data_IF_505906119445
#
_entry.id   IF_505906119445
#
_cell.length_a   1.000
_cell.length_b   1.000
_cell.length_c   1.000
_cell.angle_alpha   90.00
_cell.angle_beta   90.00
_cell.angle_gamma   90.00
#
_symmetry.space_group_name_H-M   'P 1'
#
loop_
_entity.id
_entity.type
_entity.pdbx_description
1 polymer ?
#
# COMPACT_ATOMS: atom_id res chain seq x y z
N UNK A 1 -68.35 11.81 -67.98
CA UNK A 1 -68.04 11.93 -69.41
C UNK A 1 -66.47 11.18 -69.65
N UNK A 2 -66.77 10.30 -70.54
CA UNK A 2 -66.44 8.71 -70.85
C UNK A 2 -64.27 9.24 -70.73
N UNK A 3 -63.39 7.74 -70.88
CA UNK A 3 -62.11 7.69 -70.40
C UNK A 3 -61.50 7.15 -71.36
N UNK A 4 -60.13 6.79 -70.70
CA UNK A 4 -59.20 5.73 -71.71
C UNK A 4 -58.08 5.52 -70.77
N UNK A 5 -56.80 4.17 -71.12
CA UNK A 5 -57.23 3.19 -71.67
C UNK A 5 -57.25 1.65 -70.35
N UNK A 6 -57.52 0.73 -70.75
CA UNK A 6 -57.27 -0.35 -71.90
C UNK A 6 -55.99 -0.81 -71.32
N UNK A 7 -55.27 -2.60 -72.10
CA UNK A 7 -55.81 -3.11 -72.01
C UNK A 7 -54.86 -4.44 -72.07
N UNK A 8 -55.31 -5.69 -72.02
CA UNK A 8 -54.42 -7.24 -72.05
C UNK A 8 -53.66 -7.36 -70.90
N UNK A 9 -53.31 -8.28 -69.95
CA UNK A 9 -53.80 -9.73 -70.90
C UNK A 9 -52.93 -10.70 -70.58
N UNK A 10 -52.97 -11.79 -69.73
CA UNK A 10 -51.90 -12.85 -69.43
C UNK A 10 -52.42 -14.08 -70.85
N UNK A 11 -51.28 -14.66 -70.77
CA UNK A 11 -50.95 -16.18 -70.84
C UNK A 11 -50.19 -16.68 -70.99
N UNK A 12 -49.44 -17.58 -70.25
CA UNK A 12 -49.26 -19.06 -70.09
C UNK A 12 -47.44 -18.86 -70.67
N UNK A 13 -46.52 -20.15 -70.29
CA UNK A 13 -46.42 -20.83 -69.48
C UNK A 13 -44.65 -20.99 -69.30
N UNK A 14 -44.79 -22.14 -68.39
CA UNK A 14 -43.89 -23.22 -67.92
C UNK A 14 -42.58 -22.89 -67.53
N UNK A 15 -42.08 -23.03 -66.94
CA UNK A 15 -41.23 -24.24 -66.24
C UNK A 15 -40.00 -24.41 -66.88
N UNK A 16 -38.54 -24.21 -66.42
CA UNK A 16 -37.88 -25.34 -66.57
C UNK A 16 -36.51 -25.18 -65.62
N UNK A 17 -36.48 -26.48 -65.02
CA UNK A 17 -35.61 -27.12 -64.07
C UNK A 17 -34.24 -26.71 -63.91
N UNK A 18 -33.60 -26.36 -62.55
CA UNK A 18 -32.82 -26.97 -61.39
C UNK A 18 -31.54 -27.08 -62.40
N UNK A 19 -30.52 -26.41 -61.22
CA UNK A 19 -28.96 -26.64 -61.91
C UNK A 19 -28.06 -25.91 -61.01
N UNK A 20 -27.89 -26.78 -59.77
CA UNK A 20 -26.56 -26.67 -58.89
C UNK A 20 -25.46 -25.65 -59.12
N UNK A 21 -24.72 -24.73 -58.25
CA UNK A 21 -23.23 -24.52 -57.78
C UNK A 21 -22.91 -23.60 -58.90
N UNK A 22 -21.95 -23.10 -58.47
CA UNK A 22 -22.01 -22.08 -57.29
C UNK A 22 -21.30 -20.72 -57.47
N UNK A 23 -21.02 -19.46 -56.91
CA UNK A 23 -20.96 -19.15 -55.41
C UNK A 23 -19.56 -19.19 -55.60
N UNK A 24 -18.56 -18.08 -55.20
CA UNK A 24 -17.59 -17.18 -55.31
C UNK A 24 -17.57 -15.86 -55.10
N UNK A 25 -18.76 -15.49 -53.75
CA UNK A 25 -18.79 -13.87 -53.81
C UNK A 25 -18.41 -13.87 -52.64
N UNK A 26 -16.95 -12.99 -52.46
CA UNK A 26 -15.92 -12.45 -50.70
C UNK A 26 -16.58 -12.00 -50.37
N UNK A 27 -16.57 -12.25 -49.33
CA UNK A 27 -17.37 -11.64 -47.59
C UNK A 27 -15.69 -10.75 -46.95
N UNK A 28 -15.67 -9.91 -47.27
CA UNK A 28 -14.65 -9.14 -46.18
C UNK A 28 -15.65 -9.13 -44.44
N UNK A 29 -15.12 -10.23 -43.93
CA UNK A 29 -15.88 -9.62 -42.58
C UNK A 29 -14.62 -8.65 -41.81
N UNK A 30 -14.85 -7.24 -41.57
CA UNK A 30 -13.95 -6.46 -40.42
C UNK A 30 -14.15 -7.23 -39.02
N UNK A 31 -13.41 -8.62 -38.75
CA UNK A 31 -13.01 -8.13 -37.37
C UNK A 31 -12.37 -7.31 -36.32
N UNK A 32 -13.61 -6.53 -35.76
CA UNK A 32 -12.93 -4.95 -34.80
C UNK A 32 -12.59 -6.15 -33.83
N UNK A 33 -10.81 -5.40 -33.57
CA UNK A 33 -10.46 -6.26 -32.92
C UNK A 33 -10.77 -5.49 -31.34
N UNK A 34 -11.94 -6.31 -30.69
CA UNK A 34 -11.70 -5.20 -29.13
C UNK A 34 -10.62 -6.34 -28.65
N UNK A 35 -9.44 -5.52 -28.31
CA UNK A 35 -8.71 -5.55 -27.01
C UNK A 35 -8.96 -5.10 -26.15
N UNK A 36 -9.87 -6.10 -25.08
CA UNK A 36 -9.87 -6.17 -23.74
C UNK A 36 -8.81 -6.11 -23.02
N UNK A 37 -8.25 -4.97 -22.76
CA UNK A 37 -6.93 -4.46 -21.92
C UNK A 37 -7.35 -5.10 -20.22
N UNK A 38 -7.85 -6.45 -20.12
CA UNK A 38 -7.69 -6.87 -19.08
C UNK A 38 -6.16 -6.46 -18.02
N UNK A 39 -5.99 -5.65 -17.78
CA UNK A 39 -5.30 -5.58 -16.92
C UNK A 39 -5.29 -6.07 -15.41
N UNK A 40 -5.29 -7.54 -15.30
CA UNK A 40 -5.52 -8.41 -14.13
C UNK A 40 -4.26 -7.72 -13.70
N UNK A 41 -3.69 -7.09 -12.29
CA UNK A 41 -3.21 -6.73 -11.85
C UNK A 41 -3.10 -8.10 -10.49
N UNK A 42 -2.47 -9.61 -11.13
CA UNK A 42 -2.12 -10.84 -10.86
C UNK A 42 -1.62 -10.31 -9.37
N UNK A 43 -2.50 -10.98 -8.49
CA UNK A 43 -1.92 -11.07 -6.98
C UNK A 43 -0.61 -11.62 -6.66
N UNK A 44 0.40 -11.17 -6.82
CA UNK A 44 1.47 -11.78 -6.44
C UNK A 44 1.47 -11.94 -4.71
N UNK A 45 1.67 -13.21 -4.44
CA UNK A 45 1.75 -13.47 -2.86
C UNK A 45 3.11 -12.67 -2.22
N UNK A 46 3.67 -12.37 -2.78
CA UNK A 46 4.77 -11.56 -2.83
C UNK A 46 4.67 -10.11 -2.52
N UNK A 47 3.82 -9.41 -2.85
CA UNK A 47 3.74 -7.58 -2.78
C UNK A 47 2.73 -7.28 -1.49
N UNK A 48 3.36 -5.88 -1.17
CA UNK A 48 3.39 -5.27 0.32
C UNK A 48 1.95 -4.98 0.24
N UNK A 49 1.19 -5.30 1.02
CA UNK A 49 -0.40 -4.79 0.99
C UNK A 49 -0.28 -3.72 1.56
N UNK A 50 -1.03 -2.45 1.31
CA UNK A 50 -1.29 -1.03 1.56
C UNK A 50 -2.58 -1.27 2.12
N UNK A 51 -2.74 -0.90 3.57
CA UNK A 51 -4.38 -0.17 4.09
C UNK A 51 -4.16 1.08 4.44
N UNK A 52 -5.55 2.12 3.85
CA UNK A 52 -5.56 2.98 4.48
C UNK A 52 -6.47 3.02 5.82
N UNK A 53 -6.12 4.02 6.92
CA UNK A 53 -7.43 4.45 7.51
C UNK A 53 -7.10 6.01 8.34
N UNK A 54 -7.85 6.52 9.24
CA UNK A 54 -7.83 7.73 9.71
C UNK A 54 -6.89 6.95 11.25
N UNK A 55 -6.32 7.96 11.60
CA UNK A 55 -6.07 8.04 12.98
C UNK A 55 -7.14 8.73 14.13
N UNK A 56 -7.64 7.87 15.19
CA UNK A 56 -8.61 8.20 16.01
C UNK A 56 -8.20 8.45 16.95
N UNK A 57 -6.86 7.53 17.62
CA UNK A 57 -6.39 7.88 18.94
C UNK A 57 -4.87 7.26 18.87
N UNK A 58 -3.86 8.50 20.03
CA UNK A 58 -2.82 7.58 20.14
C UNK A 58 -2.48 7.67 22.11
N UNK A 59 -1.62 6.77 22.14
CA UNK A 59 -1.19 6.84 23.49
C UNK A 59 0.19 6.65 23.92
N UNK A 60 1.06 7.05 24.47
CA UNK A 60 2.48 7.08 24.89
C UNK A 60 2.40 5.50 25.15
N UNK A 61 3.34 4.79 25.21
CA UNK A 61 3.69 3.39 25.68
C UNK A 61 4.88 2.88 25.91
N UNK A 62 5.26 1.71 25.66
CA UNK A 62 6.37 1.40 25.26
C UNK A 62 6.88 0.13 24.68
N UNK A 63 7.51 -0.23 23.55
CA UNK A 63 8.20 -0.88 22.59
C UNK A 63 7.36 -2.30 23.05
N UNK A 64 7.64 -2.70 24.03
CA UNK A 64 7.70 -4.22 24.56
C UNK A 64 6.23 -4.12 26.17
N UNK A 65 5.28 -3.23 26.04
CA UNK A 65 4.34 -2.53 27.04
C UNK A 65 3.41 -4.27 27.00
N UNK A 66 3.42 -5.14 28.29
CA UNK A 66 2.67 -6.28 28.06
C UNK A 66 1.41 -6.18 28.22
N UNK A 67 1.03 -4.92 28.48
CA UNK A 67 -0.21 -5.06 29.02
C UNK A 67 -1.35 -4.32 27.86
N UNK A 68 -0.32 -4.43 26.65
CA UNK A 68 -1.09 -3.85 25.56
C UNK A 68 -2.08 -5.40 24.88
N UNK A 69 -3.54 -5.52 23.81
CA UNK A 69 -4.31 -6.56 23.55
C UNK A 69 -3.01 -7.43 22.81
N UNK A 70 -3.85 -8.30 22.74
CA UNK A 70 -3.07 -9.49 21.67
C UNK A 70 -3.77 -9.02 20.61
N UNK A 71 -2.81 -9.11 19.35
CA UNK A 71 -3.08 -9.06 17.76
C UNK A 71 -2.75 -7.25 17.67
N UNK A 72 -1.86 -6.36 18.44
CA UNK A 72 -1.42 -5.02 18.55
C UNK A 72 -0.44 -5.42 17.35
N UNK A 73 -0.54 -4.97 16.37
CA UNK A 73 0.87 -4.86 15.21
C UNK A 73 2.06 -4.01 15.62
N UNK A 74 3.30 -4.50 15.52
CA UNK A 74 4.29 -3.61 15.82
C UNK A 74 5.02 -3.33 14.49
N UNK A 75 5.60 -2.54 14.22
CA UNK A 75 6.96 -2.15 13.57
C UNK A 75 8.07 -2.68 13.70
N UNK A 76 9.69 -1.90 13.18
CA UNK A 76 11.26 -2.22 13.47
C UNK A 76 11.15 -1.73 14.83
N UNK A 77 11.68 -2.27 15.97
CA UNK A 77 12.01 -1.62 17.22
C UNK A 77 13.11 -0.59 17.32
N UNK A 78 12.86 0.38 18.00
CA UNK A 78 14.17 1.50 17.92
C UNK A 78 15.18 0.70 18.50
N UNK A 79 15.55 -0.42 18.93
CA UNK A 79 17.16 -0.94 19.10
C UNK A 79 17.71 -1.11 17.59
N UNK A 80 17.10 -1.92 17.09
CA UNK A 80 16.89 -2.65 15.28
C UNK A 80 17.45 -1.07 14.49
N UNK A 81 17.05 0.25 15.00
CA UNK A 81 17.56 1.62 13.95
C UNK A 81 18.89 2.07 14.93
N UNK A 82 18.91 1.81 16.29
CA UNK A 82 20.82 2.10 16.93
C UNK A 82 21.45 1.66 16.74
N UNK A 83 21.45 0.46 16.58
CA UNK A 83 22.57 -0.67 15.94
C UNK A 83 23.82 0.08 15.38
N UNK A 84 23.30 0.93 14.38
CA UNK A 84 23.93 1.40 13.85
C UNK A 84 24.73 3.35 13.84
N UNK A 85 24.45 3.53 14.79
CA UNK A 85 24.96 4.67 15.63
C UNK A 85 25.57 4.61 16.48
N UNK A 86 26.30 3.53 16.96
CA UNK A 86 27.51 3.25 18.39
C UNK A 86 29.13 3.32 17.80
N UNK A 87 29.44 4.38 17.08
CA UNK A 87 31.09 4.01 16.97
C UNK A 87 31.72 5.55 16.51
N UNK A 88 31.34 7.14 17.22
CA UNK A 88 31.90 8.12 17.14
C UNK A 88 32.56 8.20 19.34
N UNK A 89 33.63 8.24 19.47
CA UNK A 89 34.15 8.30 20.81
C UNK A 89 33.29 9.19 21.39
N UNK A 90 33.47 9.51 22.63
CA UNK A 90 33.46 10.33 23.60
C UNK A 90 33.86 9.70 25.06
N UNK A 91 34.51 9.89 25.57
CA UNK A 91 35.34 9.65 26.84
C UNK A 91 34.14 9.82 27.36
N UNK A 92 33.81 8.85 28.51
CA UNK A 92 32.88 9.12 29.82
C UNK A 92 33.97 9.26 30.69
N UNK A 93 33.92 10.79 31.08
CA UNK A 93 34.78 10.76 32.54
C UNK A 93 33.80 10.48 33.53
N UNK A 94 34.10 9.76 33.95
CA UNK A 94 33.80 9.42 35.54
C UNK A 94 33.99 10.83 36.63
N UNK A 95 32.52 11.02 36.92
CA UNK A 95 32.95 12.05 37.80
C UNK A 95 32.14 11.54 38.96
N UNK A 96 32.68 10.77 40.03
CA UNK A 96 32.03 11.04 41.80
C UNK A 96 31.29 12.43 41.86
N UNK A 97 29.64 12.42 41.97
CA UNK A 97 29.28 12.92 42.52
C UNK A 97 28.04 12.20 43.67
N UNK A 98 28.13 11.87 44.87
CA UNK A 98 27.59 12.07 45.80
C UNK A 98 26.31 12.63 46.18
N UNK A 99 25.31 12.26 46.34
CA UNK A 99 24.16 12.69 46.93
C UNK A 99 23.13 11.88 46.77
N UNK A 100 22.55 11.69 48.03
CA UNK A 100 20.88 10.60 48.96
C UNK A 100 20.01 12.01 48.01
N UNK A 101 18.79 11.39 47.37
CA UNK A 101 17.42 11.29 47.91
C UNK A 101 16.55 10.48 46.55
N UNK A 102 16.00 9.26 46.82
CA UNK A 102 14.43 8.89 46.57
C UNK A 102 14.35 8.28 45.27
N UNK A 103 13.39 7.27 45.61
CA UNK A 103 12.82 6.92 44.52
C UNK A 103 13.51 5.71 43.83
N UNK A 104 13.53 4.68 44.07
CA UNK A 104 13.78 3.10 43.45
C UNK A 104 12.48 2.97 42.68
N UNK A 105 12.31 4.11 41.36
CA UNK A 105 11.79 3.37 39.92
C UNK A 105 12.87 2.72 39.33
N UNK A 106 12.90 1.61 39.29
CA UNK A 106 13.72 0.89 38.26
C UNK A 106 12.92 1.57 36.91
N UNK A 107 13.54 2.16 36.54
CA UNK A 107 13.31 3.01 35.27
C UNK A 107 14.41 1.16 34.34
N UNK A 108 13.15 0.15 33.81
CA UNK A 108 13.59 -0.64 32.90
C UNK A 108 14.55 0.21 32.02
N UNK A 109 16.00 -0.53 31.83
CA UNK A 109 16.78 0.02 30.84
C UNK A 109 16.57 -0.26 29.20
N UNK A 110 15.88 -1.29 29.20
CA UNK A 110 14.92 -1.71 27.96
C UNK A 110 13.67 -1.22 27.16
N UNK A 111 13.01 -0.05 28.35
CA UNK A 111 12.02 0.61 27.69
C UNK A 111 12.00 1.14 27.06
N UNK A 112 11.89 1.26 25.74
CA UNK A 112 12.32 1.85 24.18
C UNK A 112 10.82 2.77 24.11
N UNK A 113 10.72 4.15 24.53
CA UNK A 113 9.57 4.74 23.96
C UNK A 113 8.78 4.25 22.24
N UNK A 114 7.42 4.46 22.86
CA UNK A 114 6.72 4.40 21.57
C UNK A 114 5.11 4.66 21.50
N UNK A 115 4.82 4.69 20.56
CA UNK A 115 3.09 5.10 20.55
C UNK A 115 2.04 3.85 19.79
N UNK A 116 1.22 4.12 20.73
CA UNK A 116 0.07 3.43 20.67
C UNK A 116 -1.00 3.76 19.56
N UNK A 117 -1.26 3.71 18.19
CA UNK A 117 -2.13 4.28 17.22
C UNK A 117 -2.83 3.33 17.11
N UNK A 118 -4.52 3.90 17.09
CA UNK A 118 -5.54 3.04 16.69
C UNK A 118 -6.21 3.69 15.71
N UNK A 119 -6.33 3.13 15.15
CA UNK A 119 -6.41 3.58 13.79
C UNK A 119 -7.71 3.59 12.59
N UNK A 120 -8.88 3.60 12.71
CA UNK A 120 -9.93 3.24 11.60
C UNK A 120 -10.17 2.86 10.25
N UNK A 121 -10.75 2.15 9.62
CA UNK A 121 -9.93 1.37 8.26
C UNK A 121 -11.29 1.55 7.71
N UNK A 122 -12.41 2.64 7.89
CA UNK A 122 -13.51 1.87 7.80
C UNK A 122 -14.32 0.88 8.29
N UNK A 123 -14.97 0.15 6.67
CA UNK A 123 -15.64 -1.13 6.76
C UNK A 123 -14.42 -1.73 7.22
N UNK A 124 -13.41 -2.29 7.25
CA UNK A 124 -12.69 -3.10 7.72
C UNK A 124 -12.00 -3.23 9.09
N UNK A 125 -12.74 -1.73 9.98
CA UNK A 125 -12.89 -1.51 11.22
C UNK A 125 -11.77 -1.26 12.13
N UNK A 126 -12.10 -1.12 13.08
CA UNK A 126 -10.41 -0.30 14.37
C UNK A 126 -9.60 -1.91 13.95
N UNK A 127 -7.93 -0.71 13.75
CA UNK A 127 -6.56 -1.54 14.05
C UNK A 127 -6.15 -0.98 14.93
N UNK A 128 -5.45 -1.61 15.65
CA UNK A 128 -3.99 -0.94 17.03
C UNK A 128 -2.53 -1.04 15.54
N UNK A 129 -1.33 -0.16 16.70
CA UNK A 129 -0.53 -0.06 15.40
C UNK A 129 0.35 0.45 17.03
N UNK A 130 1.83 -0.63 16.78
CA UNK A 130 2.81 0.59 17.93
C UNK A 130 3.83 0.90 16.95
N UNK A 131 4.35 1.81 17.16
CA UNK A 131 5.58 2.58 15.97
C UNK A 131 6.10 3.54 17.10
N UNK A 132 7.32 3.89 16.00
CA UNK A 132 8.32 4.47 17.23
C UNK A 132 7.95 6.26 16.83
N UNK A 133 7.22 6.38 15.01
CA UNK A 133 6.43 7.33 15.28
C UNK A 133 5.81 8.31 15.94
N UNK A 134 6.30 9.68 15.89
CA UNK A 134 5.45 10.46 16.73
C UNK A 134 4.77 11.88 16.50
N UNK A 135 4.94 11.88 14.94
CA UNK A 135 4.56 12.70 14.28
C UNK A 135 3.00 13.13 13.97
N UNK A 136 2.22 11.39 14.03
CA UNK A 136 0.79 11.21 13.37
C UNK A 136 -0.25 11.55 14.67
N UNK A 137 -1.16 12.04 14.31
CA UNK A 137 -2.05 13.06 15.64
C UNK A 137 -3.56 12.57 14.83
N UNK A 138 -4.28 12.48 16.03
CA UNK A 138 -5.90 12.26 15.32
C UNK A 138 -6.38 12.91 14.29
N UNK A 139 -7.25 12.28 13.60
CA UNK A 139 -7.64 13.08 12.34
C UNK A 139 -6.81 12.78 10.86
N UNK A 140 -5.54 12.36 11.41
CA UNK A 140 -4.98 12.29 10.28
C UNK A 140 -4.39 10.98 9.41
N UNK A 141 -4.55 10.99 8.03
CA UNK A 141 -4.68 9.98 7.22
C UNK A 141 -3.31 8.83 7.38
N UNK A 142 -3.27 7.38 7.82
CA UNK A 142 -2.10 6.35 7.97
C UNK A 142 -1.87 5.67 6.64
N UNK A 143 -1.06 5.16 6.42
CA UNK A 143 -0.78 3.89 5.51
C UNK A 143 -0.27 3.28 6.50
N UNK A 144 -0.90 1.90 6.79
CA UNK A 144 -0.51 0.61 6.74
C UNK A 144 0.26 -0.50 5.81
N UNK A 145 1.36 -0.76 5.86
CA UNK A 145 2.15 -1.37 5.01
C UNK A 145 2.67 -2.69 5.41
N UNK A 146 2.51 -4.09 4.86
CA UNK A 146 2.33 -5.62 5.39
C UNK A 146 3.07 -6.36 4.44
N UNK A 147 4.09 -7.13 5.13
CA UNK A 147 4.04 -8.31 3.80
C UNK A 147 5.51 -9.77 4.88
N UNK A 148 4.66 -10.36 4.75
CA UNK A 148 5.31 -11.14 5.95
C UNK A 148 5.10 -10.87 7.72
N UNK A 149 6.48 -10.33 7.68
CA UNK A 149 7.52 -9.70 8.84
C UNK A 149 7.44 -8.40 8.68
N UNK A 150 7.41 -8.18 7.51
CA UNK A 150 7.47 -6.54 7.07
C UNK A 150 6.14 -5.94 7.94
N UNK A 151 6.68 -4.69 8.89
CA UNK A 151 5.48 -3.67 8.89
C UNK A 151 6.10 -2.17 8.70
N UNK A 152 5.14 -1.31 8.26
CA UNK A 152 5.52 0.01 8.63
C UNK A 152 4.25 0.91 8.40
N UNK A 153 4.01 2.07 9.21
CA UNK A 153 2.85 2.59 9.78
C UNK A 153 3.81 3.71 9.01
N UNK A 154 2.61 4.82 7.78
CA UNK A 154 3.34 6.33 7.41
C UNK A 154 1.94 7.03 7.28
N UNK A 155 2.81 8.42 7.21
CA UNK A 155 1.16 9.13 7.16
C UNK A 155 1.24 9.45 6.05
N UNK A 156 -0.13 9.90 5.10
CA UNK A 156 -0.34 9.93 4.05
C UNK A 156 -0.77 11.12 3.72
N UNK A 157 -1.30 11.85 2.70
CA UNK A 157 -2.05 12.71 2.26
C UNK A 157 -4.07 11.81 2.73
N UNK A 158 -4.61 13.08 3.40
CA UNK A 158 -5.84 12.63 3.80
C UNK A 158 -6.86 12.57 2.81
N UNK A 159 -6.82 12.43 1.27
CA UNK A 159 -7.82 11.70 0.24
C UNK A 159 -7.59 10.75 0.04
N UNK A 160 -6.30 9.69 0.62
CA UNK A 160 -6.43 8.38 0.90
C UNK A 160 -7.35 7.94 1.44
N UNK A 161 -7.63 8.59 2.72
CA UNK A 161 -8.83 7.79 3.65
C UNK A 161 -10.47 8.48 3.03
N UNK A 162 -10.13 9.51 2.44
CA UNK A 162 -11.37 9.83 1.71
C UNK A 162 -12.29 8.88 0.48
N UNK A 163 -13.53 8.07 1.00
CA UNK A 163 -14.13 7.30 -0.09
C UNK A 163 -14.81 7.67 -1.28
N UNK A 164 -14.64 8.91 -1.50
CA UNK A 164 -14.37 9.65 -2.51
C UNK A 164 -13.88 9.93 -4.18
N UNK A 165 -12.19 9.60 -3.05
CA UNK A 165 -11.25 8.95 -4.28
C UNK A 165 -10.52 7.91 -4.21
N UNK A 166 -11.63 6.84 -4.38
CA UNK A 166 -11.13 5.53 -4.63
C UNK A 166 -10.35 4.94 -5.98
N UNK A 167 -11.43 5.51 -6.86
CA UNK A 167 -10.57 5.81 -8.18
C UNK A 167 -8.90 6.07 -8.47
N UNK A 168 -9.16 7.42 -7.54
CA UNK A 168 -7.22 8.02 -7.76
C UNK A 168 -6.80 6.92 -6.58
N UNK A 169 -7.33 6.58 -5.42
CA UNK A 169 -6.20 5.45 -5.02
C UNK A 169 -5.71 4.27 -5.65
N UNK A 170 -6.87 3.70 -6.45
CA UNK A 170 -6.60 2.15 -7.15
C UNK A 170 -5.67 2.68 -8.00
N UNK A 171 -5.82 3.77 -8.96
CA UNK A 171 -4.42 4.32 -9.85
C UNK A 171 -3.15 4.49 -9.95
N UNK A 172 -2.70 4.95 -8.21
CA UNK A 172 -1.77 5.53 -7.81
C UNK A 172 -1.26 4.50 -6.86
N UNK A 173 -2.11 3.12 -6.83
CA UNK A 173 -1.97 1.78 -5.53
C UNK A 173 -0.83 1.24 -6.42
N UNK A 174 0.43 1.65 -7.60
CA UNK A 174 1.27 1.05 -8.12
C UNK A 174 2.22 2.13 -7.45
N UNK A 175 2.17 3.04 -7.63
CA UNK A 175 3.18 4.08 -7.15
C UNK A 175 3.42 4.18 -5.68
N UNK A 176 2.67 3.52 -4.70
CA UNK A 176 2.67 3.88 -3.19
C UNK A 176 3.21 2.15 -2.89
N UNK A 177 3.16 0.88 -3.72
CA UNK A 177 3.17 -0.56 -3.44
C UNK A 177 5.14 -0.03 -4.02
N UNK A 178 5.32 0.33 -4.85
CA UNK A 178 6.98 0.64 -5.07
C UNK A 178 7.74 1.57 -3.98
N UNK A 179 6.96 2.32 -3.76
CA UNK A 179 6.89 3.66 -2.41
C UNK A 179 7.74 2.45 -1.28
N UNK A 180 6.32 1.70 -0.56
CA UNK A 180 6.80 1.06 0.22
C UNK A 180 7.91 -0.04 0.27
N UNK A 181 8.10 -0.49 -0.74
CA UNK A 181 9.21 -1.46 -1.27
C UNK A 181 10.56 -1.28 -0.91
N UNK A 182 10.67 0.01 -1.39
CA UNK A 182 12.09 1.05 -1.20
C UNK A 182 12.07 0.95 0.06
N UNK A 183 11.42 1.45 1.44
CA UNK A 183 11.48 1.32 2.64
C UNK A 183 11.80 0.18 2.86
N UNK A 184 11.16 -0.97 2.72
CA UNK A 184 11.62 -2.66 2.85
C UNK A 184 12.59 -2.90 2.58
N UNK A 185 13.70 -2.57 2.02
CA UNK A 185 14.51 -2.84 1.24
C UNK A 185 15.91 -2.12 1.76
N UNK A 186 15.39 -0.49 2.19
CA UNK A 186 15.94 0.53 2.63
C UNK A 186 16.28 -0.20 4.17
N UNK A 187 15.43 -0.56 4.91
CA UNK A 187 15.39 -1.61 6.75
C UNK A 187 16.19 -2.64 6.65
N UNK A 188 15.91 -3.48 5.16
CA UNK A 188 16.50 -4.57 5.52
C UNK A 188 18.12 -4.42 5.32
N UNK A 189 18.32 -3.48 4.31
CA UNK A 189 19.98 -3.03 4.48
C UNK A 189 20.44 -3.18 5.68
N UNK A 190 19.70 -1.85 6.48
CA UNK A 190 20.07 -1.41 8.04
C UNK A 190 20.52 -2.86 9.31
N UNK A 191 19.14 -3.76 8.90
CA UNK A 191 19.53 -4.76 9.46
C UNK A 191 20.52 -5.48 9.19
N UNK A 192 21.09 -5.68 8.06
CA UNK A 192 22.31 -6.92 7.48
C UNK A 192 23.56 -6.14 7.59
N UNK A 193 23.56 -4.72 7.94
CA UNK A 193 25.15 -3.89 8.23
C UNK A 193 25.93 -4.66 9.20
N UNK A 194 26.93 -5.29 8.92
CA UNK A 194 28.13 -5.87 9.20
C UNK A 194 28.75 -4.23 9.04
N UNK A 195 29.54 -4.10 10.35
CA UNK A 195 30.79 -2.95 10.59
C UNK A 195 31.19 -1.76 9.49
N UNK A 196 31.13 -2.78 7.94
CA UNK A 196 32.25 -1.99 6.91
C UNK A 196 31.45 -1.27 6.32
N UNK A 197 30.32 -2.33 5.96
CA UNK A 197 29.94 -1.17 4.16
C UNK A 197 29.40 0.51 4.46
N UNK A 198 30.31 1.00 3.64
CA UNK A 198 29.75 2.32 3.17
C UNK A 198 28.24 2.62 3.01
N UNK A 199 27.64 1.68 2.14
CA UNK A 199 26.30 1.64 1.46
C UNK A 199 25.06 1.63 2.37
N UNK A 200 25.38 1.61 3.61
CA UNK A 200 24.41 1.95 5.01
C UNK A 200 23.29 2.80 3.97
N UNK A 201 21.69 2.93 4.04
CA UNK A 201 21.07 4.32 4.52
C UNK A 201 21.02 4.81 5.45
N UNK A 202 21.14 6.22 5.90
CA UNK A 202 21.77 6.98 7.00
C UNK A 202 19.74 6.78 7.91
N UNK A 203 20.07 7.17 8.77
CA UNK A 203 18.33 7.83 9.24
C UNK A 203 17.66 8.49 8.43
N UNK A 204 18.12 9.75 8.06
CA UNK A 204 17.49 10.59 7.64
C UNK A 204 16.90 10.05 6.11
N UNK A 205 17.82 9.34 5.39
CA UNK A 205 17.20 8.40 3.96
C UNK A 205 16.24 7.45 4.52
N UNK A 206 16.30 6.41 5.54
CA UNK A 206 15.14 5.86 6.07
C UNK A 206 13.79 7.13 6.07
N UNK A 207 14.15 7.54 7.19
CA UNK A 207 12.68 8.79 7.47
C UNK A 207 12.34 9.10 5.93
N UNK A 208 13.03 9.55 4.90
CA UNK A 208 12.81 9.95 3.36
C UNK A 208 12.15 8.74 2.96
N UNK A 209 12.15 7.86 3.02
CA UNK A 209 11.70 6.51 2.60
C UNK A 209 10.06 6.02 3.14
N UNK A 210 10.48 5.89 4.23
CA UNK A 210 9.66 5.36 5.62
C UNK A 210 8.55 6.17 6.19
N UNK A 211 8.45 7.42 6.11
CA UNK A 211 7.98 8.19 7.04
C UNK A 211 6.42 8.84 6.34
N UNK A 212 6.88 9.10 5.08
CA UNK A 212 6.05 10.17 3.89
C UNK A 212 6.39 11.21 3.93
N UNK A 213 6.39 11.85 2.69
CA UNK A 213 6.48 13.39 2.53
C UNK A 213 5.47 14.39 2.93
#
# INVERSE_FOLDING_TARGET
MNPKHADKGDPYALSIRKGRRGLWAIIIAMLTQNAAVQAQAVASPDRISIDYGVVTQHYQTNWSDPTLPAGVARGMPPSAMSSVSENQGGLSMLTDAINDADSTETEDPTSEAAVLFVIDLGENGMTMVVSTKTSLQPGDCAAIERLGSYFNLRGVNNGFCDPANQVAITRLQGHHIAAAQRCKEARERLATLDFVDSGAPTPGEIGMLCDGS
#
